data_IF_383956580668
#
_entry.id   IF_383956580668
#
_cell.length_a   1.000
_cell.length_b   1.000
_cell.length_c   1.000
_cell.angle_alpha   90.00
_cell.angle_beta   90.00
_cell.angle_gamma   90.00
#
_symmetry.space_group_name_H-M   'P 1'
#
loop_
_entity.id
_entity.type
_entity.pdbx_description
1 polymer ?
#
# COMPACT_ATOMS: atom_id res chain seq x y z
N UNK A 1 -20.06 8.48 13.96
CA UNK A 1 -20.44 8.62 12.96
C UNK A 1 -19.63 9.59 12.10
N UNK A 2 -18.87 9.53 11.07
CA UNK A 2 -18.82 11.17 10.49
C UNK A 2 -20.36 11.62 10.41
N UNK A 3 -20.14 13.26 10.51
CA UNK A 3 -22.26 13.92 9.96
C UNK A 3 -21.91 14.31 8.75
N UNK A 4 -23.01 13.18 8.41
CA UNK A 4 -23.50 12.94 6.95
C UNK A 4 -24.61 14.29 6.65
N UNK A 5 -24.55 15.10 7.75
CA UNK A 5 -26.10 16.22 7.52
C UNK A 5 -25.54 17.38 7.23
N UNK A 6 -24.55 17.85 7.37
CA UNK A 6 -23.69 18.71 7.07
C UNK A 6 -22.09 18.68 6.07
N UNK A 7 -22.04 17.27 5.64
CA UNK A 7 -21.21 17.45 4.47
C UNK A 7 -20.94 18.53 3.57
N UNK A 8 -19.89 19.29 3.31
CA UNK A 8 -20.16 19.74 1.70
C UNK A 8 -18.14 19.31 1.35
N UNK A 9 -18.62 19.31 0.20
CA UNK A 9 -17.58 19.05 -0.76
C UNK A 9 -16.48 20.17 -0.96
N UNK A 10 -15.21 20.55 -0.20
CA UNK A 10 -14.66 22.09 -0.56
C UNK A 10 -14.44 22.01 -2.01
N UNK A 11 -13.50 20.84 -2.43
CA UNK A 11 -13.28 20.90 -3.81
C UNK A 11 -14.22 21.15 -4.95
N UNK A 12 -14.98 20.30 -4.66
CA UNK A 12 -16.18 20.34 -5.94
C UNK A 12 -17.35 21.00 -5.78
N UNK A 13 -17.07 21.85 -4.52
CA UNK A 13 -18.13 23.50 -4.41
C UNK A 13 -19.31 22.91 -4.23
N UNK A 14 -19.70 21.15 -3.94
CA UNK A 14 -21.07 21.05 -3.22
C UNK A 14 -21.29 20.00 -2.66
N UNK A 15 -22.35 19.46 -2.39
CA UNK A 15 -22.97 18.92 -1.07
C UNK A 15 -23.23 16.94 -1.55
N UNK A 16 -22.70 17.00 -2.61
CA UNK A 16 -22.76 15.54 -3.33
C UNK A 16 -22.42 14.76 -2.40
N UNK A 17 -22.42 13.51 -2.10
CA UNK A 17 -22.29 12.02 -1.72
C UNK A 17 -22.01 10.89 -2.45
N UNK A 18 -20.56 10.82 -3.07
CA UNK A 18 -20.44 9.83 -3.92
C UNK A 18 -20.24 8.12 -3.26
N UNK A 19 -21.15 7.84 -3.62
CA UNK A 19 -21.39 6.48 -3.01
C UNK A 19 -19.82 5.15 -3.70
N UNK A 20 -19.90 4.07 -3.20
CA UNK A 20 -19.29 2.75 -3.90
C UNK A 20 -19.69 2.80 -4.95
N UNK A 21 -21.29 2.64 -5.42
CA UNK A 21 -21.14 2.29 -6.77
C UNK A 21 -21.30 3.46 -7.75
N UNK A 22 -21.56 4.96 -7.13
CA UNK A 22 -21.51 5.71 -7.83
C UNK A 22 -20.13 5.86 -8.95
N UNK A 23 -18.95 5.55 -7.55
CA UNK A 23 -17.69 5.39 -8.40
C UNK A 23 -17.40 4.23 -9.13
N UNK A 24 -17.72 3.08 -8.66
CA UNK A 24 -17.72 2.04 -10.00
C UNK A 24 -17.86 2.04 -11.06
N UNK A 25 -19.02 2.67 -11.24
CA UNK A 25 -19.74 3.40 -12.46
C UNK A 25 -19.40 4.63 -13.03
N UNK A 26 -18.34 5.06 -12.66
CA UNK A 26 -17.67 6.26 -13.23
C UNK A 26 -16.40 5.97 -14.58
N UNK A 27 -16.88 6.08 -15.67
CA UNK A 27 -15.84 6.51 -16.85
C UNK A 27 -14.44 6.85 -16.48
N UNK A 28 -13.24 6.41 -16.68
CA UNK A 28 -12.30 6.52 -16.29
C UNK A 28 -11.76 8.72 -16.25
N UNK A 29 -12.55 8.77 -17.44
CA UNK A 29 -12.59 10.39 -17.34
C UNK A 29 -13.47 11.32 -16.70
N UNK A 30 -14.77 10.77 -16.38
CA UNK A 30 -15.39 10.96 -14.86
C UNK A 30 -14.63 11.25 -13.68
N UNK A 31 -14.29 10.08 -13.29
CA UNK A 31 -13.65 9.60 -12.34
C UNK A 31 -12.04 10.20 -12.24
N UNK A 32 -11.63 10.84 -12.63
CA UNK A 32 -10.62 11.69 -13.37
C UNK A 32 -10.75 13.35 -12.76
N UNK A 33 -11.66 13.64 -13.52
CA UNK A 33 -12.56 14.95 -13.27
C UNK A 33 -13.15 14.89 -11.77
N UNK A 34 -13.50 14.20 -10.85
CA UNK A 34 -14.08 14.27 -9.81
C UNK A 34 -12.78 13.57 -9.01
N UNK A 35 -11.68 12.83 -8.74
CA UNK A 35 -10.68 12.31 -8.34
C UNK A 35 -10.97 13.10 -6.67
N UNK A 36 -10.22 14.21 -6.96
CA UNK A 36 -10.17 15.26 -5.93
C UNK A 36 -11.22 15.73 -5.00
N UNK A 37 -12.44 15.46 -5.47
CA UNK A 37 -13.85 15.64 -4.53
C UNK A 37 -14.31 14.30 -4.03
N UNK A 38 -14.00 12.99 -4.93
CA UNK A 38 -14.16 11.73 -4.06
C UNK A 38 -13.18 11.51 -2.92
N UNK A 39 -11.78 12.10 -2.85
CA UNK A 39 -10.83 11.68 -2.23
C UNK A 39 -10.83 12.78 -1.19
N UNK A 40 -11.64 14.10 -1.26
CA UNK A 40 -11.78 14.60 0.19
C UNK A 40 -13.38 14.42 0.36
N UNK A 41 -14.26 13.27 0.05
CA UNK A 41 -14.91 12.98 0.62
C UNK A 41 -14.58 11.70 1.53
N UNK A 42 -13.73 10.89 0.64
CA UNK A 42 -13.28 9.57 1.20
C UNK A 42 -12.57 10.03 2.80
N UNK A 43 -11.90 11.35 2.81
CA UNK A 43 -10.92 11.67 3.85
C UNK A 43 -12.21 11.86 5.03
N UNK A 44 -12.95 12.92 5.03
CA UNK A 44 -13.91 13.21 5.73
C UNK A 44 -14.92 12.77 6.05
N UNK A 45 -15.73 11.79 5.26
CA UNK A 45 -16.92 10.98 5.52
C UNK A 45 -16.60 10.18 5.04
N UNK A 46 -15.86 8.84 4.71
CA UNK A 46 -16.05 7.77 4.05
C UNK A 46 -16.31 7.29 2.42
N UNK A 47 -16.37 6.50 1.74
CA UNK A 47 -17.79 6.14 0.81
C UNK A 47 -18.03 5.32 1.42
N UNK A 48 -19.80 5.53 1.41
CA UNK A 48 -20.70 4.77 2.29
C UNK A 48 -21.45 3.88 0.46
N UNK A 49 -21.77 2.89 1.13
CA UNK A 49 -23.00 2.20 -0.36
C UNK A 49 -24.10 3.21 -0.59
N UNK A 50 -25.00 2.92 -1.06
CA UNK A 50 -26.29 3.24 -1.20
C UNK A 50 -26.88 2.68 -0.20
N UNK A 51 -26.78 1.39 0.35
CA UNK A 51 -27.64 0.86 1.26
C UNK A 51 -27.38 1.48 2.56
N UNK A 52 -26.15 1.99 2.87
CA UNK A 52 -25.76 2.75 4.10
C UNK A 52 -26.18 4.14 3.96
N UNK A 53 -26.51 4.38 3.20
CA UNK A 53 -27.62 5.83 2.72
C UNK A 53 -29.17 5.97 2.67
N UNK A 54 -29.61 5.11 2.03
CA UNK A 54 -30.83 4.27 1.68
C UNK A 54 -31.50 4.48 3.28
N UNK A 55 -31.28 4.72 4.66
CA UNK A 55 -31.83 4.41 5.68
C UNK A 55 -31.22 5.78 6.36
N UNK A 56 -31.21 6.72 5.71
CA UNK A 56 -30.29 8.04 6.65
C UNK A 56 -31.04 9.16 6.17
N UNK A 57 -31.14 9.82 7.52
CA UNK A 57 -32.38 10.62 7.51
C UNK A 57 -31.60 12.05 7.67
N UNK A 58 -30.57 12.20 6.96
CA UNK A 58 -29.61 13.17 6.91
C UNK A 58 -28.43 13.51 5.71
N UNK A 59 -29.37 12.80 5.05
CA UNK A 59 -28.83 12.66 3.40
C UNK A 59 -30.67 12.66 2.67
N UNK A 60 -30.31 13.55 0.96
CA UNK A 60 -31.34 13.24 0.08
C UNK A 60 -30.90 12.40 -0.88
N UNK A 61 -31.59 11.40 -1.52
CA UNK A 61 -31.92 11.06 -2.55
C UNK A 61 -31.96 11.88 -4.29
N UNK A 62 -31.26 12.69 -5.17
CA UNK A 62 -31.38 13.41 -5.82
C UNK A 62 -31.98 12.27 -7.40
N UNK A 63 -32.87 12.23 -7.38
CA UNK A 63 -33.38 11.18 -9.03
C UNK A 63 -32.61 12.08 -9.86
N UNK A 64 -32.34 11.56 -11.27
CA UNK A 64 -31.84 11.58 -12.69
C UNK A 64 -32.45 13.20 -13.10
N UNK A 65 -32.24 13.86 -13.23
CA UNK A 65 -32.79 14.97 -14.26
C UNK A 65 -31.90 15.14 -15.01
N UNK A 66 -32.61 16.56 -16.13
CA UNK A 66 -32.05 17.11 -17.39
C UNK A 66 -32.05 18.56 -17.26
N UNK A 67 -31.07 19.34 -16.92
CA UNK A 67 -30.92 21.01 -16.68
C UNK A 67 -31.17 21.19 -17.78
N UNK A 68 -31.86 22.98 -17.66
CA UNK A 68 -31.98 23.40 -18.53
C UNK A 68 -31.51 23.78 -19.87
N UNK A 69 -30.08 23.64 -19.70
CA UNK A 69 -28.53 23.76 -20.40
C UNK A 69 -28.77 22.50 -21.53
N UNK A 70 -29.61 21.49 -21.62
CA UNK A 70 -29.36 20.12 -21.68
C UNK A 70 -28.84 19.41 -20.99
N UNK A 71 -28.00 19.67 -20.11
CA UNK A 71 -26.95 18.80 -19.43
C UNK A 71 -28.08 17.64 -18.50
N UNK A 72 -27.63 16.11 -18.60
CA UNK A 72 -27.76 14.82 -17.62
C UNK A 72 -27.24 15.13 -16.65
N UNK A 73 -27.83 15.01 -15.68
CA UNK A 73 -27.67 14.59 -14.38
C UNK A 73 -27.86 13.71 -14.11
N UNK A 74 -27.19 12.38 -13.80
CA UNK A 74 -27.09 11.00 -12.75
C UNK A 74 -28.14 11.12 -11.30
N UNK A 75 -28.55 10.33 -11.43
CA UNK A 75 -28.99 10.05 -9.50
C UNK A 75 -27.72 10.25 -8.84
N UNK A 76 -27.86 10.56 -7.49
CA UNK A 76 -27.41 10.91 -6.39
C UNK A 76 -27.04 11.05 -5.50
N UNK A 77 -26.57 10.77 -4.11
CA UNK A 77 -26.44 11.37 -2.96
C UNK A 77 -26.41 13.29 -2.01
N UNK A 78 -27.32 13.64 -1.93
CA UNK A 78 -26.36 14.67 -0.92
C UNK A 78 -26.90 14.83 0.21
N UNK A 79 -25.96 15.58 1.07
CA UNK A 79 -26.26 15.97 2.18
C UNK A 79 -27.48 16.92 2.77
N UNK A 80 -28.33 16.45 4.14
CA UNK A 80 -29.49 17.62 3.71
C UNK A 80 -29.51 18.97 4.13
N UNK A 81 -28.56 19.60 4.55
CA UNK A 81 -27.96 20.29 5.19
C UNK A 81 -26.57 21.16 5.15
N UNK A 82 -25.87 21.01 3.82
CA UNK A 82 -25.13 21.46 3.10
C UNK A 82 -25.02 22.87 2.92
N UNK A 83 -24.31 23.99 4.21
CA UNK A 83 -24.20 25.50 3.70
C UNK A 83 -22.98 25.69 3.66
N UNK A 84 -22.61 26.46 2.78
CA UNK A 84 -21.04 27.50 3.04
C UNK A 84 -21.61 28.21 4.12
N UNK A 85 -21.12 27.11 5.47
CA UNK A 85 -20.66 28.05 6.57
C UNK A 85 -19.79 28.61 6.53
N UNK A 86 -19.48 30.18 6.81
CA UNK A 86 -18.31 30.66 6.59
C UNK A 86 -16.68 30.81 7.38
N UNK A 87 -16.45 29.20 6.99
CA UNK A 87 -14.90 29.61 7.78
C UNK A 87 -14.48 29.12 6.32
N UNK A 88 -14.22 30.20 5.80
CA UNK A 88 -13.26 30.73 4.68
C UNK A 88 -12.09 30.74 5.34
N UNK A 89 -11.03 30.32 5.97
CA UNK A 89 -9.34 30.48 6.55
C UNK A 89 -9.09 29.07 6.94
N UNK A 90 -8.10 28.88 6.63
CA UNK A 90 -7.00 27.40 7.31
C UNK A 90 -7.39 26.51 6.04
N UNK A 91 -7.20 26.47 5.35
CA UNK A 91 -6.70 25.20 4.16
C UNK A 91 -4.95 24.93 4.60
N UNK A 92 -5.57 23.57 6.00
CA UNK A 92 -4.59 22.29 6.03
C UNK A 92 -5.16 21.25 5.00
N UNK A 93 -4.05 21.00 4.06
CA UNK A 93 -4.25 19.66 3.41
C UNK A 93 -4.57 18.69 3.66
N UNK A 94 -6.14 18.15 3.99
CA UNK A 94 -6.32 16.80 4.35
C UNK A 94 -6.33 15.50 3.21
N UNK A 95 -5.24 15.26 3.80
CA UNK A 95 -4.59 13.65 2.43
C UNK A 95 -6.31 12.76 2.36
N UNK A 96 -6.08 12.23 1.05
CA UNK A 96 -6.82 11.23 0.69
C UNK A 96 -6.70 9.86 1.23
N UNK A 97 -7.17 8.62 0.98
CA UNK A 97 -7.42 7.47 1.61
C UNK A 97 -5.81 6.91 1.39
N UNK A 98 -5.85 7.02 0.23
CA UNK A 98 -4.46 6.58 -0.17
C UNK A 98 -3.05 7.53 0.35
N UNK A 99 -3.36 8.68 0.51
CA UNK A 99 -2.85 9.79 1.21
C UNK A 99 -2.61 9.22 2.83
N UNK A 100 -3.82 9.23 3.28
CA UNK A 100 -4.23 8.88 4.85
C UNK A 100 -3.48 7.46 5.41
N UNK A 101 -3.56 6.74 4.16
CA UNK A 101 -2.41 5.49 4.10
C UNK A 101 -1.61 5.27 4.37
N UNK A 102 -0.68 6.16 3.57
CA UNK A 102 1.26 6.34 3.35
C UNK A 102 1.18 7.42 4.71
N UNK A 103 0.23 7.81 5.24
CA UNK A 103 0.11 9.01 6.11
C UNK A 103 0.16 8.04 7.29
N UNK A 104 -0.53 7.25 7.64
CA UNK A 104 -0.55 6.15 8.77
C UNK A 104 0.56 5.52 8.74
N UNK A 105 1.01 5.03 7.45
CA UNK A 105 2.14 4.33 7.21
C UNK A 105 3.61 5.26 7.80
N UNK A 106 3.55 6.20 7.56
CA UNK A 106 4.24 7.38 7.74
C UNK A 106 4.56 7.88 8.95
N UNK A 107 3.71 7.90 10.15
CA UNK A 107 2.88 8.48 11.14
C UNK A 107 3.30 7.53 12.39
N UNK A 108 2.47 6.37 12.01
CA UNK A 108 3.24 4.95 13.00
C UNK A 108 4.48 4.93 13.57
N UNK A 109 5.08 5.00 12.46
CA UNK A 109 6.67 5.02 12.14
C UNK A 109 7.61 6.50 12.56
N UNK A 110 7.00 7.82 12.63
CA UNK A 110 7.90 8.81 12.73
C UNK A 110 7.56 9.59 14.46
N UNK A 111 7.30 8.64 15.09
CA UNK A 111 6.46 9.37 16.68
C UNK A 111 7.52 8.73 17.53
N UNK A 112 8.45 9.42 17.77
CA UNK A 112 9.07 9.87 18.76
C UNK A 112 10.22 8.58 19.12
N UNK A 113 11.40 9.02 19.86
CA UNK A 113 12.55 8.21 20.36
C UNK A 113 12.33 7.39 21.01
N UNK A 114 11.54 7.11 21.79
CA UNK A 114 11.00 6.06 22.90
C UNK A 114 10.14 5.18 22.71
N UNK A 115 9.65 4.87 21.47
CA UNK A 115 8.39 4.00 20.70
C UNK A 115 8.73 3.39 19.52
N UNK A 116 9.99 3.71 19.14
CA UNK A 116 10.47 2.60 18.04
C UNK A 116 10.21 1.24 18.16
N UNK A 117 10.25 0.28 19.74
CA UNK A 117 9.94 -0.87 19.82
C UNK A 117 8.32 -1.31 20.07
N UNK A 118 7.28 -0.37 20.44
CA UNK A 118 6.17 -0.90 20.30
C UNK A 118 5.06 -0.69 19.21
N UNK A 119 5.34 0.43 18.51
CA UNK A 119 4.36 1.16 18.06
C UNK A 119 4.56 1.11 16.09
N UNK A 120 5.62 0.09 15.38
CA UNK A 120 5.13 -0.41 14.37
C UNK A 120 4.30 -1.57 14.10
N UNK A 121 3.28 -1.59 15.17
CA UNK A 121 2.51 -2.80 15.38
C UNK A 121 1.58 -3.08 14.18
N UNK A 122 1.24 -2.51 13.49
CA UNK A 122 0.62 -3.11 12.23
C UNK A 122 1.43 -3.00 11.18
N UNK A 123 1.94 -2.65 10.59
CA UNK A 123 2.54 -2.42 9.29
C UNK A 123 4.01 -2.31 8.84
N UNK A 124 5.17 -3.17 9.77
CA UNK A 124 6.36 -3.11 9.53
C UNK A 124 7.09 -3.06 8.30
N UNK A 125 6.29 -4.21 6.93
CA UNK A 125 7.13 -4.10 6.36
C UNK A 125 6.68 -2.73 4.96
N UNK A 126 5.23 -2.43 4.86
CA UNK A 126 4.66 -1.42 4.06
C UNK A 126 5.34 -0.03 4.56
N UNK A 127 5.29 -0.10 5.71
CA UNK A 127 5.46 1.97 6.01
C UNK A 127 7.05 1.64 6.19
N UNK A 128 7.88 0.60 6.49
CA UNK A 128 9.85 0.60 6.29
C UNK A 128 9.55 0.88 4.51
N UNK A 129 9.37 0.25 3.54
CA UNK A 129 9.73 0.43 2.65
C UNK A 129 9.17 1.83 2.12
N UNK A 130 8.03 2.31 2.26
CA UNK A 130 7.44 3.46 2.05
C UNK A 130 8.28 4.99 2.86
N UNK A 131 8.57 5.22 3.93
CA UNK A 131 9.28 5.92 4.58
C UNK A 131 11.24 5.84 4.09
N UNK A 132 11.54 4.64 3.61
CA UNK A 132 12.78 4.79 3.08
C UNK A 132 12.80 5.39 1.67
N UNK A 133 11.74 5.04 1.01
CA UNK A 133 12.01 5.47 -0.64
C UNK A 133 11.20 6.65 0.02
N UNK A 134 10.72 7.71 0.60
CA UNK A 134 10.40 9.06 0.65
C UNK A 134 11.16 9.75 1.31
N UNK A 135 11.85 9.63 2.64
CA UNK A 135 12.70 9.85 3.47
C UNK A 135 13.94 9.72 3.45
N UNK A 136 14.55 9.47 1.95
CA UNK A 136 15.92 9.01 2.16
C UNK A 136 16.60 8.18 2.94
N UNK A 137 15.42 7.43 3.21
CA UNK A 137 15.88 6.03 3.87
C UNK A 137 15.93 6.02 5.34
N UNK A 138 15.29 7.07 5.85
CA UNK A 138 15.00 7.44 7.46
C UNK A 138 15.40 6.24 8.25
N UNK A 139 14.01 5.19 7.82
CA UNK A 139 14.04 4.22 8.67
C UNK A 139 15.38 3.36 8.89
N UNK A 140 15.77 2.65 7.47
CA UNK A 140 17.49 2.19 8.01
C UNK A 140 18.37 3.07 8.81
N UNK A 141 18.60 4.12 8.50
CA UNK A 141 19.49 4.50 9.36
C UNK A 141 19.02 5.33 10.83
N UNK A 142 17.69 4.43 11.14
CA UNK A 142 17.97 3.81 12.95
C UNK A 142 17.12 3.27 12.85
N UNK A 143 17.68 1.53 12.34
CA UNK A 143 17.70 0.56 12.23
C UNK A 143 18.48 -0.54 12.59
N UNK A 144 19.10 -1.06 13.21
CA UNK A 144 20.71 -1.32 13.64
C UNK A 144 20.46 -2.33 12.95
N UNK A 145 19.43 -2.87 12.33
CA UNK A 145 18.75 -4.73 11.74
C UNK A 145 18.70 -4.02 10.04
N UNK A 146 18.76 -2.68 9.83
CA UNK A 146 19.02 -2.54 8.39
C UNK A 146 19.94 -2.23 7.98
N UNK A 147 20.73 -1.72 6.64
CA UNK A 147 21.97 -1.44 5.88
C UNK A 147 21.22 -0.87 4.97
N UNK A 148 21.62 0.53 4.52
CA UNK A 148 21.66 0.88 3.07
C UNK A 148 22.39 0.58 2.47
N UNK A 149 22.16 0.54 1.03
CA UNK A 149 23.38 0.24 0.20
C UNK A 149 23.07 1.04 -0.91
N UNK A 150 23.69 2.21 -1.64
CA UNK A 150 23.74 3.16 -2.32
C UNK A 150 23.85 2.49 -3.59
N UNK A 151 24.48 1.28 -3.89
CA UNK A 151 23.91 0.69 -5.08
C UNK A 151 24.45 -0.85 -5.20
N UNK A 152 22.99 -1.35 -5.79
CA UNK A 152 23.24 -3.16 -5.57
C UNK A 152 24.57 -3.61 -6.24
N UNK A 153 25.43 -2.99 -6.74
CA UNK A 153 26.71 -3.21 -7.03
C UNK A 153 27.74 -3.91 -5.93
N UNK A 154 27.73 -2.47 -4.47
CA UNK A 154 27.99 -3.19 -3.21
C UNK A 154 27.36 -4.58 -3.05
N UNK A 155 26.87 -5.21 -3.25
CA UNK A 155 26.45 -6.66 -2.98
C UNK A 155 27.36 -7.46 -3.15
N UNK A 156 28.17 -8.18 -2.33
CA UNK A 156 29.07 -9.06 -3.38
C UNK A 156 28.10 -10.73 -3.22
N UNK A 157 27.19 -10.76 -3.99
CA UNK A 157 26.78 -11.99 -3.96
C UNK A 157 26.64 -12.12 -5.67
N UNK A 158 27.08 -12.61 -6.69
CA UNK A 158 27.35 -13.18 -8.04
C UNK A 158 26.01 -13.34 -8.38
N UNK A 159 25.48 -14.46 -7.71
CA UNK A 159 23.98 -15.27 -8.31
C UNK A 159 22.51 -14.56 -7.48
N UNK A 160 22.80 -13.92 -6.75
CA UNK A 160 21.63 -12.85 -6.08
C UNK A 160 21.80 -11.50 -7.35
N UNK A 161 22.69 -10.85 -7.87
CA UNK A 161 22.74 -10.08 -8.75
C UNK A 161 22.56 -10.50 -9.98
N UNK A 162 22.53 -11.52 -9.85
CA UNK A 162 21.85 -12.22 -11.33
C UNK A 162 20.49 -12.38 -11.51
N UNK A 163 19.68 -12.68 -10.17
CA UNK A 163 18.58 -12.91 -9.64
C UNK A 163 18.08 -11.47 -10.03
N UNK A 164 18.87 -10.03 -9.28
CA UNK A 164 18.02 -9.05 -9.84
C UNK A 164 18.25 -8.04 -10.59
N UNK A 165 19.48 -8.99 -11.76
CA UNK A 165 19.37 -8.48 -12.83
C UNK A 165 17.73 -9.17 -13.74
N UNK A 166 17.29 -10.35 -13.70
CA UNK A 166 16.36 -10.96 -13.99
C UNK A 166 15.00 -10.63 -13.88
N UNK A 167 15.16 -9.88 -13.07
CA UNK A 167 13.68 -8.95 -12.58
C UNK A 167 13.41 -7.72 -12.74
N UNK A 168 14.92 -7.06 -12.85
CA UNK A 168 14.60 -5.75 -14.10
C UNK A 168 15.30 -4.62 -12.71
N UNK A 169 16.02 -5.23 -11.47
CA UNK A 169 16.35 -4.05 -10.99
C UNK A 169 17.38 -3.08 -11.93
N UNK A 170 17.69 -1.58 -11.76
CA UNK A 170 18.85 -1.52 -12.12
C UNK A 170 19.90 -1.38 -11.08
N UNK A 171 21.21 -1.50 -11.96
CA UNK A 171 22.54 -1.55 -11.14
C UNK A 171 23.17 -0.17 -9.83
N UNK A 172 22.06 0.74 -10.56
CA UNK A 172 22.67 2.16 -9.70
C UNK A 172 21.71 2.23 -8.51
N UNK A 173 20.43 0.99 -8.53
CA UNK A 173 19.44 1.53 -7.72
C UNK A 173 19.95 0.83 -6.00
N UNK A 174 19.65 2.21 -5.62
CA UNK A 174 19.75 2.07 -4.00
C UNK A 174 18.19 1.03 -3.47
N UNK A 175 18.79 0.35 -1.97
CA UNK A 175 18.30 -0.31 -1.22
C UNK A 175 18.39 -0.19 0.02
N UNK A 176 17.42 -1.59 0.64
CA UNK A 176 17.67 -1.36 2.43
C UNK A 176 17.98 -2.83 2.30
N UNK A 177 19.20 -3.74 2.99
CA UNK A 177 19.24 -5.35 3.62
C UNK A 177 18.44 -5.12 4.80
N UNK A 178 17.55 -5.77 5.03
CA UNK A 178 17.00 -6.17 6.76
C UNK A 178 17.65 -7.46 7.19
N UNK A 179 18.64 -7.58 7.95
CA UNK A 179 18.74 -8.79 8.50
C UNK A 179 17.62 -9.75 9.04
N UNK A 180 18.87 -11.22 9.48
CA UNK A 180 18.02 -12.22 9.94
C UNK A 180 17.76 -11.51 11.91
N UNK A 181 17.63 -10.63 12.14
CA UNK A 181 17.19 -10.16 13.24
C UNK A 181 16.08 -9.12 13.34
N UNK A 182 16.05 -8.49 12.27
CA UNK A 182 14.68 -7.32 11.95
C UNK A 182 13.67 -7.46 12.08
N UNK A 183 12.71 -6.75 12.24
CA UNK A 183 11.16 -7.34 12.47
C UNK A 183 10.62 -7.52 11.49
N UNK A 184 11.17 -7.08 10.04
CA UNK A 184 10.68 -7.26 8.46
C UNK A 184 10.67 -9.05 8.48
N UNK A 185 12.20 -9.20 8.66
CA UNK A 185 12.29 -10.70 7.68
C UNK A 185 11.78 -11.50 9.07
N UNK A 186 11.51 -11.23 10.32
CA UNK A 186 10.79 -12.50 11.09
C UNK A 186 9.27 -12.24 11.00
N UNK A 187 8.75 -11.29 10.40
CA UNK A 187 7.43 -11.30 10.14
C UNK A 187 7.09 -12.33 8.89
N UNK A 188 8.45 -11.60 7.87
CA UNK A 188 7.92 -12.38 6.38
C UNK A 188 8.09 -13.94 6.95
N UNK A 189 9.20 -14.33 7.30
CA UNK A 189 8.93 -16.08 7.75
C UNK A 189 7.83 -16.63 7.97
N UNK A 190 7.28 -15.87 9.20
CA UNK A 190 5.90 -15.75 9.90
C UNK A 190 4.57 -15.99 8.84
N UNK A 191 4.93 -15.66 7.90
CA UNK A 191 3.61 -15.35 6.85
C UNK A 191 3.05 -16.35 6.17
N UNK A 192 1.57 -16.63 6.22
CA UNK A 192 1.36 -18.04 5.62
C UNK A 192 1.54 -18.09 4.29
N UNK A 193 2.18 -17.62 3.30
CA UNK A 193 2.60 -17.42 2.30
C UNK A 193 3.85 -18.28 2.04
N UNK A 194 4.98 -17.91 2.87
CA UNK A 194 6.29 -18.36 3.04
C UNK A 194 6.01 -19.79 4.09
N UNK A 195 5.27 -19.95 4.96
CA UNK A 195 5.30 -21.09 5.66
C UNK A 195 4.77 -22.53 4.38
N UNK A 196 3.49 -21.96 3.69
CA UNK A 196 3.10 -22.88 2.87
C UNK A 196 3.63 -23.08 1.68
N UNK A 197 4.78 -22.15 1.18
CA UNK A 197 5.76 -22.32 0.32
C UNK A 197 6.95 -23.83 1.22
N UNK A 198 7.29 -23.47 2.46
CA UNK A 198 8.16 -24.36 3.31
C UNK A 198 7.48 -25.69 2.98
N UNK A 199 6.50 -25.71 3.68
CA UNK A 199 5.66 -27.04 3.79
C UNK A 199 5.29 -27.75 2.68
N UNK A 200 5.16 -26.95 1.35
CA UNK A 200 5.22 -27.87 0.48
C UNK A 200 5.93 -28.37 -0.14
N UNK A 201 7.51 -27.50 -0.34
CA UNK A 201 8.65 -27.88 -0.51
C UNK A 201 9.82 -28.60 0.29
N UNK A 202 9.34 -28.77 1.70
CA UNK A 202 10.07 -29.77 2.37
C UNK A 202 11.35 -30.13 2.20
N UNK A 203 10.92 -31.47 1.60
CA UNK A 203 12.00 -32.67 0.86
C UNK A 203 12.65 -31.98 0.12
N UNK A 204 12.64 -31.03 -0.47
CA UNK A 204 13.30 -30.65 -1.75
C UNK A 204 14.56 -29.79 -1.07
N UNK A 205 13.76 -28.45 -0.31
CA UNK A 205 14.38 -28.03 0.60
C UNK A 205 15.80 -28.65 1.26
N UNK A 206 15.12 -29.43 2.34
CA UNK A 206 16.33 -30.21 2.56
C UNK A 206 17.37 -31.09 2.06
N UNK A 207 17.42 -31.74 0.81
CA UNK A 207 18.15 -32.43 -0.13
C UNK A 207 18.67 -31.08 -1.11
N UNK A 208 18.70 -30.06 -0.53
CA UNK A 208 18.86 -28.71 -1.83
C UNK A 208 18.80 -28.97 -3.30
N UNK A 209 17.68 -29.71 -3.88
CA UNK A 209 17.23 -30.03 -4.87
C UNK A 209 16.12 -29.06 -5.59
N UNK A 210 16.24 -28.04 -5.08
CA UNK A 210 14.68 -26.86 -5.44
C UNK A 210 15.27 -25.89 -6.07
N UNK A 211 14.92 -25.13 -7.02
CA UNK A 211 15.54 -24.35 -8.28
C UNK A 211 16.11 -23.09 -6.59
N UNK A 212 17.03 -21.92 -7.49
CA UNK A 212 17.67 -21.73 -6.29
C UNK A 212 16.91 -20.00 -6.36
N UNK A 213 15.63 -20.24 -6.92
CA UNK A 213 14.87 -19.10 -6.85
C UNK A 213 13.21 -19.65 -6.69
N UNK A 214 12.61 -18.99 -6.05
CA UNK A 214 11.10 -19.15 -6.33
C UNK A 214 10.14 -17.98 -5.83
N UNK A 215 8.69 -17.85 -6.38
CA UNK A 215 8.03 -16.78 -6.50
C UNK A 215 6.80 -16.99 -5.50
N UNK A 216 6.93 -15.70 -4.98
CA UNK A 216 6.10 -15.64 -3.65
C UNK A 216 4.96 -14.69 -3.85
N UNK A 217 3.99 -14.88 -4.07
CA UNK A 217 2.37 -13.20 -4.58
C UNK A 217 1.99 -13.74 -2.75
N UNK A 218 1.73 -12.53 -2.12
CA UNK A 218 1.31 -12.46 -0.96
C UNK A 218 -0.23 -11.53 -1.89
N UNK A 219 -1.34 -12.14 -1.09
CA UNK A 219 -2.59 -12.08 -1.50
C UNK A 219 -3.12 -11.08 -0.73
N UNK A 220 -4.12 -10.02 -0.91
CA UNK A 220 -4.91 -8.68 -0.22
C UNK A 220 -6.07 -9.95 0.24
N UNK A 221 -6.43 -10.05 1.68
CA UNK A 221 -6.88 -10.88 2.98
C UNK A 221 -8.03 -9.78 3.02
N UNK A 222 -7.34 -8.87 3.49
CA UNK A 222 -8.46 -7.29 4.53
C UNK A 222 -7.16 -6.39 4.44
N UNK A 223 -8.00 -5.29 5.31
CA UNK A 223 -7.10 -4.09 5.06
C UNK A 223 -5.72 -3.67 5.74
N UNK A 224 -5.94 -4.93 6.58
CA UNK A 224 -4.25 -4.91 7.13
C UNK A 224 -3.17 -5.62 6.75
N UNK A 225 -3.45 -6.25 5.83
CA UNK A 225 -2.44 -7.01 4.87
C UNK A 225 -1.30 -6.17 4.27
N UNK A 226 -0.12 -6.30 5.36
CA UNK A 226 1.33 -5.44 5.43
C UNK A 226 2.29 -5.68 4.07
N UNK A 227 2.28 -7.76 4.24
CA UNK A 227 3.17 -8.08 3.02
C UNK A 227 2.34 -7.32 1.82
N UNK A 228 1.26 -7.47 1.93
CA UNK A 228 0.45 -7.28 0.42
C UNK A 228 0.85 -6.00 0.03
N UNK A 229 0.69 -5.25 0.79
CA UNK A 229 1.18 -3.29 0.46
C UNK A 229 2.74 -3.22 0.13
N UNK A 230 3.39 -4.21 0.93
CA UNK A 230 5.03 -3.80 1.19
C UNK A 230 5.59 -4.75 -0.12
N UNK A 231 5.18 -5.37 -0.89
CA UNK A 231 6.12 -6.53 -1.23
C UNK A 231 5.59 -6.81 -2.30
N UNK A 232 3.93 -7.48 -2.25
CA UNK A 232 3.09 -8.04 -3.34
C UNK A 232 3.46 -9.58 -3.57
N UNK A 233 4.28 -8.61 -4.81
CA UNK A 233 5.01 -10.36 -5.45
C UNK A 233 6.70 -9.69 -5.65
N UNK A 234 7.32 -11.03 -4.46
CA UNK A 234 8.62 -11.22 -4.48
C UNK A 234 9.36 -12.02 -4.97
N UNK A 235 10.55 -12.73 -5.02
CA UNK A 235 11.78 -13.93 -5.09
C UNK A 235 12.28 -14.20 -3.93
N UNK A 236 12.16 -15.27 -3.91
CA UNK A 236 13.08 -15.80 -3.06
C UNK A 236 14.28 -16.17 -3.47
N UNK A 237 15.36 -16.20 -3.21
CA UNK A 237 16.64 -16.55 -3.36
C UNK A 237 17.71 -17.61 -2.58
N UNK A 238 18.06 -18.67 -2.92
CA UNK A 238 18.85 -19.81 -2.76
C UNK A 238 17.95 -20.52 -1.21
N UNK A 239 16.61 -20.20 -1.33
CA UNK A 239 15.48 -21.35 -0.08
C UNK A 239 16.09 -22.72 0.14
N UNK A 240 16.21 -23.01 1.46
CA UNK A 240 16.92 -24.18 1.34
C UNK A 240 16.80 -24.63 3.41
N UNK A 241 17.05 -25.84 3.48
CA UNK A 241 16.70 -26.13 4.62
C UNK A 241 18.30 -26.63 5.14
N UNK A 242 18.66 -25.46 6.31
CA UNK A 242 20.16 -26.01 6.69
C UNK A 242 20.55 -27.30 7.96
N UNK A 243 21.24 -28.56 7.76
CA UNK A 243 21.42 -29.57 8.58
C UNK A 243 21.34 -29.08 10.08
N UNK A 244 21.45 -27.95 10.41
CA UNK A 244 21.09 -27.73 11.69
C UNK A 244 19.35 -27.20 12.39
N UNK A 245 18.96 -27.27 11.51
CA UNK A 245 17.05 -27.46 11.54
C UNK A 245 16.94 -25.81 10.91
N UNK A 246 17.51 -24.92 9.93
CA UNK A 246 16.94 -23.76 9.82
C UNK A 246 16.92 -23.55 8.46
N UNK A 247 15.76 -22.59 8.48
CA UNK A 247 14.76 -22.62 6.75
C UNK A 247 15.79 -21.18 6.48
N UNK A 248 16.84 -21.03 5.69
CA UNK A 248 17.48 -20.18 5.36
C UNK A 248 16.70 -19.43 3.89
N UNK A 249 16.71 -18.26 3.56
CA UNK A 249 16.33 -17.79 2.35
C UNK A 249 16.41 -15.95 2.33
N UNK A 250 17.02 -15.69 1.27
CA UNK A 250 17.05 -14.33 0.41
C UNK A 250 15.24 -14.07 -0.06
N UNK A 251 14.75 -12.76 0.91
CA UNK A 251 13.44 -12.25 -0.04
C UNK A 251 13.84 -11.01 -0.93
N UNK A 252 13.98 -10.49 -1.95
CA UNK A 252 14.11 -9.76 -2.98
C UNK A 252 12.60 -8.96 -3.76
N UNK A 253 13.00 -7.65 -3.23
CA UNK A 253 11.57 -7.17 -4.41
C UNK A 253 12.14 -5.88 -4.62
N UNK A 254 11.51 -5.29 -5.40
CA UNK A 254 11.47 -4.15 -6.38
C UNK A 254 10.70 -3.65 -6.10
N UNK A 255 10.82 -1.97 -5.39
CA UNK A 255 9.36 -0.75 -5.04
C UNK A 255 9.43 -0.35 -6.08
N UNK A 256 8.52 -0.74 -7.08
CA UNK A 256 8.15 -0.38 -8.40
C UNK A 256 6.75 -0.23 -8.59
N UNK A 257 6.06 0.53 -8.08
CA UNK A 257 4.87 0.20 -8.70
C UNK A 257 4.18 0.05 -10.24
N UNK A 258 3.63 -0.31 -10.40
CA UNK A 258 3.44 -0.43 -11.65
C UNK A 258 1.35 0.11 -12.12
N UNK A 259 0.95 1.02 -12.84
CA UNK A 259 -0.20 1.25 -13.26
C UNK A 259 -0.79 0.03 -13.46
N UNK A 260 -2.02 -0.23 -12.53
CA UNK A 260 -3.13 -1.26 -12.51
C UNK A 260 -4.74 -1.00 -13.13
N UNK A 261 -5.37 -2.30 -13.40
CA UNK A 261 -6.78 -1.68 -13.49
C UNK A 261 -7.09 -2.64 -12.32
N UNK A 262 -8.52 -2.44 -12.12
CA UNK A 262 -9.46 -3.52 -11.01
C UNK A 262 -9.70 -4.58 -11.83
N UNK A 263 -10.05 -5.80 -11.74
CA UNK A 263 -10.32 -7.22 -12.34
C UNK A 263 -11.62 -7.54 -11.96
N UNK A 264 -12.04 -6.89 -10.81
CA UNK A 264 -13.24 -6.83 -9.84
C UNK A 264 -13.22 -5.99 -9.29
N UNK A 265 -14.56 -5.68 -8.47
CA UNK A 265 -15.16 -4.88 -7.08
C UNK A 265 -14.30 -5.00 -6.06
N UNK A 266 -13.92 -6.25 -5.72
CA UNK A 266 -12.80 -6.29 -4.48
C UNK A 266 -11.52 -5.73 -4.60
N UNK A 267 -11.25 -5.63 -6.10
CA UNK A 267 -9.45 -5.17 -6.25
C UNK A 267 -9.56 -3.36 -6.55
N UNK A 268 -11.09 -2.71 -6.15
CA UNK A 268 -11.11 -1.33 -6.29
C UNK A 268 -9.89 -1.13 -5.22
N UNK A 269 -9.92 -1.39 -4.23
CA UNK A 269 -9.15 -0.58 -3.25
C UNK A 269 -7.45 -0.80 -3.41
N UNK A 270 -7.62 -2.18 -3.45
CA UNK A 270 -6.01 -2.04 -3.53
C UNK A 270 -5.32 -1.62 -4.50
N UNK A 271 -5.95 -1.73 -6.06
CA UNK A 271 -5.80 -1.17 -7.09
C UNK A 271 -5.51 -0.07 -7.08
N UNK A 272 -6.49 0.80 -6.32
CA UNK A 272 -6.37 2.79 -5.77
C UNK A 272 -5.08 2.95 -5.00
N UNK A 273 -4.68 2.02 -4.27
CA UNK A 273 -3.36 2.42 -3.44
C UNK A 273 -2.33 1.93 -4.01
N UNK A 274 -1.92 0.71 -4.84
CA UNK A 274 -1.06 0.82 -6.03
C UNK A 274 -0.72 2.44 -7.05
N UNK A 275 -1.88 2.28 -7.60
CA UNK A 275 -1.63 3.33 -8.42
C UNK A 275 -1.50 4.76 -7.91
N UNK A 276 -1.73 4.85 -6.87
CA UNK A 276 -0.89 6.34 -6.43
C UNK A 276 0.01 6.25 -5.56
N UNK A 277 0.66 4.85 -5.56
CA UNK A 277 2.46 4.90 -5.54
C UNK A 277 2.70 4.69 -6.85
N UNK A 278 2.59 4.21 -7.65
CA UNK A 278 2.91 4.60 -9.32
C UNK A 278 3.13 6.21 -9.53
N UNK A 279 1.70 6.91 -9.14
CA UNK A 279 1.69 8.06 -9.36
C UNK A 279 2.91 9.24 -8.88
N UNK A 280 3.15 8.57 -7.75
CA UNK A 280 4.31 9.08 -6.82
C UNK A 280 5.65 8.95 -7.39
N UNK A 281 5.78 8.06 -7.95
CA UNK A 281 7.27 7.39 -8.38
C UNK A 281 7.53 7.81 -9.69
N UNK A 282 6.26 8.31 -10.60
CA UNK A 282 6.58 9.13 -12.19
C UNK A 282 6.55 10.53 -11.49
N UNK A 283 6.19 11.26 -10.24
CA UNK A 283 6.56 12.67 -9.70
C UNK A 283 7.59 12.51 -9.26
N UNK A 284 9.06 11.69 -9.09
CA UNK A 284 9.47 11.68 -8.38
C UNK A 284 9.67 12.38 -6.51
N UNK A 285 8.47 11.89 -6.38
CA UNK A 285 7.89 11.74 -4.73
C UNK A 285 8.09 10.77 -4.12
N UNK A 286 8.71 9.29 -4.83
CA UNK A 286 8.62 7.96 -3.93
C UNK A 286 9.93 7.53 -4.75
N UNK A 287 11.07 7.16 -4.30
CA UNK A 287 12.40 6.38 -4.71
C UNK A 287 11.85 4.87 -5.30
N UNK A 288 12.45 4.50 -6.24
CA UNK A 288 12.42 3.25 -6.81
C UNK A 288 13.48 2.80 -5.75
N UNK A 289 13.18 1.60 -5.02
CA UNK A 289 14.51 0.74 -4.23
C UNK A 289 14.28 -0.50 -4.42
N UNK A 290 15.13 -0.94 -3.90
CA UNK A 290 14.85 -2.58 -3.76
C UNK A 290 15.08 -3.00 -2.24
N UNK A 291 14.87 -3.75 -1.58
CA UNK A 291 14.13 -4.70 -0.73
C UNK A 291 14.81 -5.92 -0.39
N UNK A 292 15.81 -5.88 0.18
CA UNK A 292 16.30 -7.58 1.02
C UNK A 292 15.72 -7.40 1.80
N UNK A 293 15.39 -8.84 2.62
CA UNK A 293 15.00 -9.49 3.38
C UNK A 293 16.14 -10.89 3.89
N UNK A 294 16.72 -10.80 5.10
CA UNK A 294 17.20 -12.24 5.16
C UNK A 294 16.38 -12.92 6.68
N UNK A 295 16.22 -14.22 6.02
CA UNK A 295 15.68 -15.42 6.32
C UNK A 295 16.32 -16.37 7.20
N UNK A 296 16.56 -16.63 8.81
CA UNK A 296 17.39 -17.67 8.73
C UNK A 296 16.15 -18.48 10.15
N UNK A 297 15.69 -19.03 10.21
CA UNK A 297 15.02 -19.13 11.09
C UNK A 297 14.24 -21.13 11.51
N UNK A 298 14.67 -21.12 12.59
CA UNK A 298 15.05 -22.82 13.06
C UNK A 298 12.90 -23.27 12.58
N UNK A 299 13.05 -24.51 11.90
CA UNK A 299 12.28 -25.07 11.73
C UNK A 299 11.90 -26.35 12.97
N UNK A 300 11.30 -26.03 13.88
CA UNK A 300 11.12 -26.80 15.12
C UNK A 300 12.20 -27.38 16.03
#
# INVERSE_FOLDING_TARGET
MANLKEFFNKISNNNRIYTREDIGNMSSDEFRTNEKAIDYQLANLGIPAKSDLALSDDVVYVHSYTRDDGTKVKAHYRSKAGHITGAASNIENKMTAGEKMLDILGQIVSSNKQILNKNIGIFPIAGANLQNARQDFKYAKKNDNAHIINSRTEINNKGLNDLMDKVGIPQNSRGVVYDINSQQSKKLFNSPEIQNYISKNYSKLVNNKQNPTADIEFRWKNFLDDNYYGLQHCKLYNPHISSDGHFNAIVVDYFDFQHRKPRNWKDIIPVKINNWGYSMQEKGLLENQFNIYQIREKLW
#
